data_IF_267951948002
#
_entry.id   IF_267951948002
#
_cell.length_a   1.000
_cell.length_b   1.000
_cell.length_c   1.000
_cell.angle_alpha   90.00
_cell.angle_beta   90.00
_cell.angle_gamma   90.00
#
_symmetry.space_group_name_H-M   'P 1'
#
loop_
_entity.id
_entity.type
_entity.pdbx_description
1 polymer ?
#
# COMPACT_ATOMS: atom_id res chain seq x y z
N UNK A 1 20.67 -21.33 18.53
CA UNK A 1 19.98 -22.26 17.54
C UNK A 1 19.69 -21.23 16.17
N UNK A 2 20.20 -22.43 14.81
CA UNK A 2 20.05 -21.43 13.66
C UNK A 2 18.82 -22.46 13.16
N UNK A 3 18.00 -21.03 13.02
CA UNK A 3 16.39 -21.57 12.17
C UNK A 3 15.91 -21.08 10.74
N UNK A 4 14.69 -21.42 9.88
CA UNK A 4 14.85 -20.78 8.40
C UNK A 4 13.25 -20.45 9.03
N UNK A 5 13.14 -19.42 8.86
CA UNK A 5 11.07 -19.26 9.40
C UNK A 5 10.67 -19.64 7.66
N UNK A 6 9.67 -20.47 8.01
CA UNK A 6 8.34 -20.61 7.55
C UNK A 6 7.58 -19.65 6.54
N UNK A 7 7.23 -19.15 8.10
CA UNK A 7 5.96 -18.16 7.88
C UNK A 7 6.84 -17.31 8.47
N UNK A 8 5.78 -15.64 8.36
CA UNK A 8 6.34 -14.65 8.86
C UNK A 8 6.07 -14.46 10.40
N UNK A 9 6.97 -13.91 11.39
CA UNK A 9 6.64 -14.07 12.70
C UNK A 9 6.92 -12.71 13.44
N UNK A 10 6.14 -11.75 14.19
CA UNK A 10 6.64 -11.15 14.79
C UNK A 10 7.76 -10.94 15.14
N UNK A 11 8.21 -9.71 15.36
CA UNK A 11 9.69 -9.36 15.83
C UNK A 11 10.97 -10.07 15.58
N UNK A 12 11.09 -11.39 14.80
CA UNK A 12 11.90 -12.37 14.15
C UNK A 12 12.38 -11.51 12.67
N UNK A 13 11.39 -12.05 11.70
CA UNK A 13 11.57 -11.84 10.07
C UNK A 13 10.58 -12.34 9.62
N UNK A 14 10.52 -12.80 7.90
CA UNK A 14 9.64 -13.34 7.61
C UNK A 14 9.88 -14.69 6.92
N UNK A 15 9.10 -15.05 5.90
CA UNK A 15 9.51 -16.38 5.46
C UNK A 15 10.67 -16.51 4.80
N UNK A 16 12.06 -17.37 4.84
CA UNK A 16 13.09 -17.40 4.22
C UNK A 16 13.90 -16.89 5.01
N UNK A 17 14.07 -15.98 5.86
CA UNK A 17 14.72 -15.63 6.54
C UNK A 17 15.69 -16.65 7.82
N UNK A 18 16.92 -16.54 7.65
CA UNK A 18 17.66 -17.52 8.66
C UNK A 18 17.71 -16.82 9.75
N UNK A 19 17.32 -17.41 10.98
CA UNK A 19 17.50 -16.59 12.20
C UNK A 19 18.33 -17.30 13.46
N UNK A 20 19.04 -16.54 14.06
CA UNK A 20 19.50 -17.04 15.59
C UNK A 20 18.62 -16.96 16.41
N UNK A 21 18.07 -18.03 17.23
CA UNK A 21 17.22 -17.70 18.75
C UNK A 21 17.64 -18.65 19.68
N UNK A 22 17.17 -18.05 20.68
CA UNK A 22 17.75 -18.86 21.94
C UNK A 22 16.44 -20.87 21.71
N UNK A 23 17.76 -21.70 22.25
CA UNK A 23 16.95 -22.97 21.78
C UNK A 23 15.84 -23.13 22.51
N UNK A 24 15.18 -22.90 23.24
CA UNK A 24 13.95 -23.13 23.91
C UNK A 24 12.77 -22.35 23.40
N UNK A 25 13.00 -21.15 22.71
CA UNK A 25 11.64 -20.64 21.90
C UNK A 25 11.88 -21.17 19.84
N UNK A 26 13.35 -21.92 19.66
CA UNK A 26 13.25 -22.90 18.86
C UNK A 26 12.39 -24.12 19.20
N UNK A 27 12.62 -24.92 19.92
CA UNK A 27 12.35 -26.50 20.03
C UNK A 27 10.75 -26.09 20.61
N UNK A 28 10.71 -25.42 21.81
CA UNK A 28 9.11 -25.17 22.35
C UNK A 28 7.96 -24.70 21.94
N UNK A 29 8.41 -23.59 20.48
CA UNK A 29 7.31 -22.71 19.83
C UNK A 29 7.55 -22.27 18.61
N UNK A 30 8.67 -22.19 17.79
CA UNK A 30 8.58 -22.01 16.55
C UNK A 30 8.60 -23.46 15.75
N UNK A 31 9.58 -24.66 16.08
CA UNK A 31 9.23 -25.81 15.17
C UNK A 31 8.11 -26.75 15.51
N UNK A 32 7.71 -26.66 16.73
CA UNK A 32 6.50 -27.68 17.13
C UNK A 32 4.82 -26.80 16.23
N UNK A 33 5.01 -25.28 16.09
CA UNK A 33 4.13 -24.92 15.62
C UNK A 33 4.29 -24.74 13.98
N UNK A 34 5.59 -25.24 12.90
CA UNK A 34 5.48 -25.41 11.72
C UNK A 34 6.01 -23.66 11.31
N UNK A 35 6.15 -22.84 12.35
CA UNK A 35 6.65 -21.48 11.85
C UNK A 35 8.01 -21.08 11.73
N UNK A 36 9.12 -22.40 11.93
CA UNK A 36 10.41 -22.51 11.48
C UNK A 36 10.75 -24.30 11.02
N UNK A 37 12.00 -24.17 10.16
CA UNK A 37 12.19 -25.54 10.06
C UNK A 37 14.51 -25.50 10.73
N UNK A 38 14.68 -26.18 11.26
CA UNK A 38 16.35 -26.36 11.38
C UNK A 38 17.29 -26.05 9.80
N UNK A 39 17.97 -24.81 9.87
CA UNK A 39 18.80 -24.85 9.11
C UNK A 39 20.00 -25.89 8.58
N UNK A 40 19.59 -26.78 7.30
CA UNK A 40 20.43 -27.52 6.76
C UNK A 40 20.65 -26.87 5.69
N UNK A 41 21.80 -27.59 5.04
CA UNK A 41 22.58 -26.93 3.89
C UNK A 41 21.61 -26.98 2.95
N UNK A 42 20.51 -28.38 2.32
CA UNK A 42 19.57 -28.16 1.70
C UNK A 42 18.65 -26.60 1.97
N UNK A 43 18.20 -26.61 3.16
CA UNK A 43 17.07 -26.26 3.50
C UNK A 43 17.56 -24.28 3.42
N UNK A 44 18.68 -24.08 3.65
CA UNK A 44 19.71 -23.16 3.67
C UNK A 44 19.48 -22.58 1.88
N UNK A 45 19.78 -23.22 0.68
CA UNK A 45 19.95 -23.11 -0.52
C UNK A 45 18.18 -22.45 -0.95
N UNK A 46 16.89 -23.11 -0.22
CA UNK A 46 15.84 -23.19 -0.74
C UNK A 46 15.34 -21.95 0.13
N UNK A 47 15.87 -21.37 1.19
CA UNK A 47 15.49 -20.20 1.65
C UNK A 47 16.13 -19.14 0.92
N UNK A 48 17.43 -19.31 0.45
CA UNK A 48 17.93 -18.05 -0.31
C UNK A 48 17.25 -17.79 -1.65
N UNK A 49 16.68 -19.28 -2.23
CA UNK A 49 15.48 -18.75 -3.52
C UNK A 49 14.15 -18.34 -3.39
N UNK A 50 13.86 -18.48 -2.11
CA UNK A 50 12.73 -18.32 -1.80
C UNK A 50 13.07 -16.46 -1.49
N UNK A 51 13.81 -16.17 -0.62
CA UNK A 51 14.66 -14.72 -0.53
C UNK A 51 14.65 -14.14 -1.94
N UNK A 52 15.43 -14.54 -3.04
CA UNK A 52 15.66 -14.06 -3.92
C UNK A 52 14.15 -13.76 -4.59
N UNK A 53 13.38 -14.87 -4.96
CA UNK A 53 12.21 -14.41 -5.74
C UNK A 53 11.52 -13.51 -4.92
N UNK A 54 11.53 -12.94 -3.83
CA UNK A 54 10.42 -12.52 -3.21
C UNK A 54 11.41 -11.01 -3.27
N UNK A 55 12.65 -10.71 -3.03
CA UNK A 55 13.23 -9.73 -3.30
C UNK A 55 12.56 -9.01 -4.73
N UNK A 56 13.31 -9.64 -5.66
CA UNK A 56 12.95 -9.66 -7.01
C UNK A 56 11.02 -8.99 -7.48
N UNK A 57 10.29 -9.60 -6.63
CA UNK A 57 9.05 -9.37 -6.76
C UNK A 57 8.52 -8.45 -5.87
N UNK A 58 9.01 -8.23 -4.80
CA UNK A 58 8.97 -6.51 -4.00
C UNK A 58 9.78 -5.08 -4.50
N UNK A 59 11.05 -5.48 -5.61
CA UNK A 59 11.64 -4.25 -6.42
C UNK A 59 11.24 -4.48 -7.79
N UNK A 60 9.79 -5.62 -8.19
CA UNK A 60 9.10 -4.83 -9.31
C UNK A 60 7.99 -4.14 -9.17
N UNK A 61 7.30 -4.73 -7.81
CA UNK A 61 6.12 -4.20 -6.93
C UNK A 61 6.48 -2.63 -6.76
N UNK A 62 7.77 -2.00 -6.46
CA UNK A 62 8.45 -1.15 -5.94
C UNK A 62 8.53 -0.24 -7.21
N UNK A 63 8.91 -0.60 -8.39
CA UNK A 63 8.55 0.14 -9.64
C UNK A 63 7.62 0.06 -10.46
N UNK A 64 7.04 -0.75 -10.06
CA UNK A 64 5.24 -0.54 -11.07
C UNK A 64 4.61 0.58 -9.94
N UNK A 65 4.44 0.70 -8.38
CA UNK A 65 4.52 1.65 -7.84
C UNK A 65 4.49 3.08 -8.38
N UNK A 66 5.87 3.03 -8.55
CA UNK A 66 6.97 4.86 -9.26
C UNK A 66 5.99 5.03 -10.51
N UNK A 67 6.15 3.90 -11.34
CA UNK A 67 5.53 4.59 -12.40
C UNK A 67 4.18 5.17 -12.26
N UNK A 68 3.22 3.88 -11.73
CA UNK A 68 1.79 4.36 -10.85
C UNK A 68 1.81 5.96 -10.38
N UNK A 69 2.69 6.18 -9.45
CA UNK A 69 2.88 7.23 -8.81
C UNK A 69 2.78 8.58 -9.69
N UNK A 70 4.28 8.42 -10.57
CA UNK A 70 4.47 9.45 -11.91
C UNK A 70 3.01 9.87 -13.04
N UNK A 71 2.69 8.49 -12.83
CA UNK A 71 1.25 8.80 -14.51
C UNK A 71 0.22 9.76 -13.52
N UNK A 72 0.42 9.02 -12.30
CA UNK A 72 -0.82 10.16 -11.16
C UNK A 72 -0.77 11.48 -11.25
N UNK A 73 0.34 11.89 -10.49
CA UNK A 73 1.15 12.94 -10.74
C UNK A 73 0.94 14.15 -12.03
N UNK A 74 0.98 13.56 -12.89
CA UNK A 74 1.54 13.84 -14.43
C UNK A 74 0.01 13.88 -14.67
N UNK A 75 -1.50 13.49 -14.19
CA UNK A 75 -2.78 13.83 -14.67
C UNK A 75 -2.90 15.63 -14.17
N UNK A 76 -2.10 16.08 -12.96
CA UNK A 76 -2.35 17.38 -12.29
C UNK A 76 -3.74 17.44 -11.81
N UNK A 77 -4.40 18.59 -12.24
CA UNK A 77 -5.70 18.65 -11.49
C UNK A 77 -6.70 18.45 -11.71
N UNK A 78 -7.09 17.09 -10.80
CA UNK A 78 -8.62 16.44 -11.16
C UNK A 78 -9.50 16.87 -10.59
N UNK A 79 -10.80 17.44 -11.77
CA UNK A 79 -11.72 17.97 -11.64
C UNK A 79 -12.82 16.84 -11.26
N UNK A 80 -13.68 17.32 -10.11
CA UNK A 80 -14.97 16.42 -9.62
C UNK A 80 -16.15 17.52 -9.22
N UNK A 81 -16.83 17.67 -9.82
CA UNK A 81 -18.93 18.06 -9.89
C UNK A 81 -19.14 17.81 -9.00
N UNK A 82 -19.74 18.34 -8.03
CA UNK A 82 -20.71 18.15 -6.85
C UNK A 82 -21.20 19.20 -6.64
N UNK A 83 -22.62 18.55 -6.53
CA UNK A 83 -24.07 19.19 -5.97
C UNK A 83 -23.36 20.54 -4.95
N UNK A 84 -22.95 21.92 -4.70
CA UNK A 84 -22.80 22.49 -4.12
C UNK A 84 -23.66 23.56 -3.67
N UNK A 85 -23.88 24.43 -2.41
CA UNK A 85 -24.95 25.38 -2.11
C UNK A 85 -24.26 26.28 -2.80
N UNK A 86 -25.30 27.18 -3.66
CA UNK A 86 -24.93 28.36 -4.29
C UNK A 86 -24.11 29.41 -3.84
N UNK A 87 -24.60 29.71 -2.69
CA UNK A 87 -24.37 30.86 -1.82
C UNK A 87 -23.16 30.49 -0.47
N UNK A 88 -22.88 29.36 -0.56
CA UNK A 88 -21.95 29.39 0.61
C UNK A 88 -20.55 28.37 0.66
N UNK A 89 -20.29 27.92 -0.13
CA UNK A 89 -19.09 27.78 -1.32
C UNK A 89 -18.88 25.70 -0.25
N UNK A 90 -20.42 25.21 -0.21
CA UNK A 90 -20.34 24.02 1.01
C UNK A 90 -21.10 22.95 0.45
N UNK A 91 -20.45 21.69 -0.32
CA UNK A 91 -21.19 20.63 -0.70
C UNK A 91 -22.15 20.12 -0.03
N UNK A 92 -23.29 19.94 -0.67
CA UNK A 92 -24.64 19.19 -0.18
C UNK A 92 -24.86 17.84 0.18
N UNK A 93 -23.42 17.42 -0.30
CA UNK A 93 -22.65 15.84 0.59
C UNK A 93 -21.38 15.85 1.01
N UNK A 94 -21.01 14.58 1.05
CA UNK A 94 -19.22 14.43 1.17
C UNK A 94 -18.61 13.72 -0.28
N UNK A 95 -17.69 14.17 -0.51
CA UNK A 95 -16.92 13.65 -1.46
C UNK A 95 -16.37 12.37 -0.64
N UNK A 96 -16.46 11.08 -1.05
CA UNK A 96 -16.17 9.86 -1.20
C UNK A 96 -14.88 9.32 -2.07
N UNK A 97 -14.17 8.23 -0.79
CA UNK A 97 -12.87 7.76 -1.85
C UNK A 97 -13.44 6.96 -3.22
N UNK A 98 -14.97 6.66 -3.22
CA UNK A 98 -15.05 6.20 -4.33
C UNK A 98 -15.49 7.42 -5.67
N UNK A 99 -15.84 8.40 -4.75
CA UNK A 99 -16.01 9.82 -6.05
C UNK A 99 -14.54 10.19 -6.58
N UNK A 100 -13.52 9.91 -5.47
CA UNK A 100 -12.14 10.29 -6.18
C UNK A 100 -11.55 9.37 -7.29
N UNK A 101 -11.43 8.04 -7.01
CA UNK A 101 -11.11 6.80 -7.93
C UNK A 101 -11.90 7.12 -9.08
N UNK A 102 -13.31 7.25 -8.82
CA UNK A 102 -14.02 7.69 -10.61
C UNK A 102 -13.38 8.78 -10.89
N UNK A 103 -13.10 10.12 -10.69
CA UNK A 103 -12.91 11.06 -11.14
C UNK A 103 -11.22 10.71 -11.16
N UNK A 104 -10.07 10.07 -10.77
CA UNK A 104 -9.23 9.54 -11.35
C UNK A 104 -8.97 8.88 -12.82
N UNK A 105 -9.99 8.08 -12.56
CA UNK A 105 -9.97 6.87 -13.71
C UNK A 105 -10.77 7.82 -15.05
N UNK A 106 -11.76 9.01 -14.50
CA UNK A 106 -12.37 9.70 -15.62
C UNK A 106 -11.40 10.59 -16.60
N UNK A 107 -10.29 11.10 -15.66
CA UNK A 107 -9.39 11.99 -16.28
C UNK A 107 -8.17 11.35 -16.95
N UNK A 108 -8.29 10.11 -17.01
CA UNK A 108 -7.87 9.12 -17.61
C UNK A 108 -6.23 8.66 -16.66
N UNK A 109 -6.57 8.41 -15.60
CA UNK A 109 -5.47 7.95 -14.78
C UNK A 109 -5.76 6.39 -14.49
N UNK A 110 -4.66 5.74 -14.14
CA UNK A 110 -5.04 4.10 -13.55
C UNK A 110 -5.56 3.39 -12.59
N UNK A 111 -6.30 2.57 -12.72
CA UNK A 111 -7.47 1.94 -11.82
C UNK A 111 -7.35 1.57 -10.31
N UNK A 112 -7.45 2.67 -9.52
CA UNK A 112 -7.28 2.54 -8.44
C UNK A 112 -8.27 1.70 -7.43
N UNK A 113 -8.03 1.05 -6.25
CA UNK A 113 -8.95 0.37 -5.10
C UNK A 113 -9.15 1.65 -4.26
N UNK A 114 -10.16 1.67 -3.48
CA UNK A 114 -10.38 2.87 -2.84
C UNK A 114 -9.85 2.96 -1.80
N UNK A 115 -9.26 1.61 -0.91
CA UNK A 115 -8.77 1.53 -0.06
C UNK A 115 -7.09 2.17 -0.36
N UNK A 116 -6.76 2.61 -1.33
CA UNK A 116 -5.10 3.40 -1.22
C UNK A 116 -5.11 4.53 -1.36
N UNK A 117 -7.24 4.78 -1.56
CA UNK A 117 -6.95 6.69 -1.48
C UNK A 117 -6.81 7.18 0.32
N UNK A 118 -6.12 7.81 0.77
CA UNK A 118 -5.93 8.85 1.87
C UNK A 118 -7.23 9.56 2.22
N UNK A 119 -8.50 9.63 2.66
CA UNK A 119 -9.22 10.88 2.96
C UNK A 119 -8.91 11.79 4.40
N UNK A 120 -9.06 12.56 4.40
CA UNK A 120 -9.27 13.54 5.74
C UNK A 120 -10.12 12.88 6.23
N UNK A 121 -10.30 12.32 7.56
CA UNK A 121 -11.44 11.90 8.76
C UNK A 121 -12.46 12.98 8.53
N UNK A 122 -12.04 14.20 8.32
CA UNK A 122 -13.68 15.38 8.29
C UNK A 122 -14.28 15.06 6.94
N UNK A 123 -13.75 14.66 5.81
CA UNK A 123 -14.27 14.56 4.39
C UNK A 123 -13.98 15.82 3.66
N UNK A 124 -14.10 15.95 2.50
CA UNK A 124 -13.82 17.20 1.88
C UNK A 124 -15.71 17.35 1.82
N UNK A 125 -15.95 18.72 2.16
CA UNK A 125 -17.35 19.45 2.18
C UNK A 125 -17.47 20.47 1.41
N UNK A 126 -16.40 21.21 1.17
CA UNK A 126 -16.06 22.51 0.66
C UNK A 126 -15.64 22.78 -1.06
N UNK A 127 -15.84 23.53 -1.91
CA UNK A 127 -15.32 23.88 -3.16
C UNK A 127 -13.79 24.33 -2.78
N UNK A 128 -13.22 24.08 -3.81
CA UNK A 128 -11.81 24.22 -3.98
C UNK A 128 -10.62 23.18 -4.58
N UNK A 129 -9.37 23.36 -4.43
CA UNK A 129 -8.35 22.48 -4.40
C UNK A 129 -8.22 22.01 -3.31
N UNK A 130 -8.08 20.49 -3.27
CA UNK A 130 -7.82 20.03 -2.20
C UNK A 130 -6.72 18.67 -2.30
N UNK A 131 -5.39 19.05 -2.13
CA UNK A 131 -4.66 17.38 -1.99
C UNK A 131 -5.09 16.39 -1.43
N UNK A 132 -5.12 15.01 -1.89
CA UNK A 132 -5.32 13.94 -1.71
C UNK A 132 -3.77 13.10 -1.69
N UNK A 133 -3.77 12.51 -1.13
CA UNK A 133 -2.89 11.19 -0.66
C UNK A 133 -3.35 9.62 -0.75
N UNK A 134 -2.52 8.98 -1.95
CA UNK A 134 -3.15 7.37 -2.59
C UNK A 134 -1.54 6.47 -2.42
N UNK A 135 -1.43 6.04 -1.45
CA UNK A 135 -0.86 5.17 -0.95
C UNK A 135 -1.10 3.56 -1.80
N UNK A 136 0.25 3.93 -2.92
CA UNK A 136 0.35 2.72 -4.16
C UNK A 136 1.33 1.90 -3.24
N UNK A 137 1.95 1.65 -2.74
CA UNK A 137 2.87 0.74 -1.75
C UNK A 137 3.17 1.03 -0.25
N UNK A 138 3.58 0.43 0.44
CA UNK A 138 4.15 0.80 1.98
C UNK A 138 4.97 1.82 1.95
N UNK A 139 5.76 2.20 0.90
CA UNK A 139 6.68 3.09 0.73
C UNK A 139 6.32 3.81 -0.40
N UNK A 140 5.54 4.22 -0.67
CA UNK A 140 5.17 5.16 -2.35
C UNK A 140 3.88 5.76 -2.16
N UNK A 141 3.84 6.92 -1.93
CA UNK A 141 2.67 7.74 -1.80
C UNK A 141 2.74 8.39 -3.08
N UNK A 142 1.84 8.93 -3.76
CA UNK A 142 1.17 10.31 -4.50
C UNK A 142 -0.01 11.16 -4.35
N UNK A 143 0.91 12.73 -4.70
CA UNK A 143 -0.21 13.38 -4.13
C UNK A 143 -0.85 14.08 -5.71
N UNK A 144 -2.40 13.95 -5.24
CA UNK A 144 -2.98 14.09 -6.18
C UNK A 144 -3.63 15.48 -5.83
N UNK A 145 -4.28 16.87 -6.57
CA UNK A 145 -4.87 18.29 -7.02
C UNK A 145 -6.11 17.51 -7.21
N UNK A 146 -7.48 17.40 -5.64
CA UNK A 146 -8.72 17.03 -6.40
C UNK A 146 -9.17 18.98 -6.42
N UNK A 147 -9.32 19.20 -7.59
CA UNK A 147 -9.81 20.23 -7.90
C UNK A 147 -12.03 20.77 -7.67
N UNK A 148 -12.57 20.54 -6.31
CA UNK A 148 -13.74 20.23 -6.55
C UNK A 148 -14.68 21.22 -6.95
N UNK A 149 -15.68 21.40 -7.95
CA UNK A 149 -15.91 22.46 -8.94
C UNK A 149 -17.77 22.04 -8.49
N UNK A 150 -18.38 22.87 -8.34
CA UNK A 150 -19.80 23.02 -7.99
C UNK A 150 -20.95 22.81 -9.29
N UNK A 151 -21.59 21.82 -9.07
CA UNK A 151 -22.43 21.54 -10.58
C UNK A 151 -23.35 22.40 -10.11
#
# INVERSE_FOLDING_TARGET
MKLILTAEVDHLGSAGDTVEVKDGYGRNYLLPRGLAITASRGAERQADEIRRARDIKTVRDLGHANELKTAIEGLGAVSLAVRASGDGGKLFGSVTTSDVVAAIKKAGGPNLDKRTVQLPKAHIKSVGDHPIMVRLHPDVAAVVSLSVVAE
#
